data_IF_027742873232
#
_entry.id   IF_027742873232
#
_cell.length_a   1.000
_cell.length_b   1.000
_cell.length_c   1.000
_cell.angle_alpha   90.00
_cell.angle_beta   90.00
_cell.angle_gamma   90.00
#
_symmetry.space_group_name_H-M   'P 1'
#
loop_
_entity.id
_entity.type
_entity.pdbx_description
1 polymer ?
#
# COMPACT_ATOMS: atom_id res chain seq x y z
N UNK A 1 11.18 9.73 -4.65
CA UNK A 1 11.68 9.25 -6.06
C UNK A 1 10.00 9.28 -6.62
N UNK A 2 10.18 9.94 -8.05
CA UNK A 2 8.62 9.66 -8.91
C UNK A 2 8.86 8.92 -10.13
N UNK A 3 8.02 8.34 -10.16
CA UNK A 3 8.50 6.80 -10.92
C UNK A 3 6.91 7.38 -11.72
N UNK A 4 7.10 7.05 -13.41
CA UNK A 4 6.28 7.08 -14.01
C UNK A 4 5.93 5.77 -13.81
N UNK A 5 4.13 4.99 -13.80
CA UNK A 5 3.82 4.01 -13.87
C UNK A 5 3.96 2.50 -14.57
N UNK A 6 4.35 2.80 -15.79
CA UNK A 6 5.38 2.40 -16.81
C UNK A 6 6.78 1.91 -16.90
N UNK A 7 7.24 2.78 -15.99
CA UNK A 7 8.66 2.76 -15.52
C UNK A 7 9.00 1.12 -14.89
N UNK A 8 9.52 -0.21 -15.47
CA UNK A 8 10.00 -1.06 -15.41
C UNK A 8 11.06 -0.64 -14.15
N UNK A 9 10.85 -1.29 -12.78
CA UNK A 9 11.14 -1.16 -11.73
C UNK A 9 11.77 -2.32 -11.10
N UNK A 10 12.98 -3.19 -10.16
CA UNK A 10 13.07 -3.63 -9.32
C UNK A 10 14.20 -3.75 -8.60
N UNK A 11 14.08 -3.86 -7.30
CA UNK A 11 15.09 -4.30 -6.35
C UNK A 11 15.91 -5.43 -6.20
N UNK A 12 17.33 -5.08 -5.50
CA UNK A 12 18.49 -6.37 -5.26
C UNK A 12 18.11 -6.84 -4.46
N UNK A 13 18.68 -8.16 -3.44
CA UNK A 13 18.49 -8.61 -2.18
C UNK A 13 18.94 -6.85 -1.32
N UNK A 14 18.47 -7.33 0.04
CA UNK A 14 18.87 -6.39 0.87
C UNK A 14 19.98 -7.31 1.25
N UNK A 15 21.99 -7.35 1.30
CA UNK A 15 22.81 -8.15 2.24
C UNK A 15 22.96 -7.73 3.48
N UNK A 16 22.48 -6.46 3.69
CA UNK A 16 22.91 -5.63 5.40
C UNK A 16 22.24 -6.39 6.60
N UNK A 17 23.26 -6.04 7.80
CA UNK A 17 22.17 -6.02 8.59
C UNK A 17 21.06 -5.44 8.92
N UNK A 18 20.74 -4.47 8.10
CA UNK A 18 19.85 -3.46 8.75
C UNK A 18 18.54 -3.43 7.76
N UNK A 19 17.84 -2.52 8.28
CA UNK A 19 16.36 -2.07 7.32
C UNK A 19 16.35 -1.44 6.90
N UNK A 20 15.78 -1.80 5.33
CA UNK A 20 15.20 -1.06 4.48
C UNK A 20 14.19 -0.84 4.37
N UNK A 21 13.61 0.22 4.76
CA UNK A 21 12.26 1.25 4.46
C UNK A 21 11.78 1.78 3.39
N UNK A 22 10.99 1.45 2.37
CA UNK A 22 10.49 2.04 1.37
C UNK A 22 8.80 2.53 0.87
N UNK A 23 8.60 3.57 0.61
CA UNK A 23 7.07 3.91 1.19
C UNK A 23 6.80 4.40 -0.09
N UNK A 24 6.01 3.89 -0.97
CA UNK A 24 5.27 4.69 -2.16
C UNK A 24 4.09 4.61 -2.15
N UNK A 25 3.33 6.04 -2.53
CA UNK A 25 2.53 6.68 -2.93
C UNK A 25 1.98 6.65 -4.28
N UNK A 26 1.00 6.31 -4.44
CA UNK A 26 0.07 6.50 -5.95
C UNK A 26 -0.66 7.67 -6.49
N UNK A 27 -0.74 8.17 -6.80
CA UNK A 27 -1.51 9.07 -7.15
C UNK A 27 -2.22 9.20 -8.67
N UNK A 28 -3.70 9.80 -8.77
CA UNK A 28 -4.24 9.00 -9.69
C UNK A 28 -5.52 10.39 -9.65
N UNK A 29 -5.34 11.21 -11.34
CA UNK A 29 -6.35 11.52 -11.81
C UNK A 29 -7.77 10.81 -11.14
N UNK A 30 -8.88 12.16 -10.40
CA UNK A 30 -9.92 11.89 -10.10
C UNK A 30 -11.08 11.62 -11.35
N UNK A 31 -11.85 10.71 -11.42
CA UNK A 31 -13.23 10.25 -12.17
C UNK A 31 -11.72 9.12 -13.39
N UNK A 32 -10.64 8.68 -13.18
CA UNK A 32 -10.22 8.19 -14.56
C UNK A 32 -10.45 6.30 -13.59
N UNK A 33 -11.12 5.69 -14.50
CA UNK A 33 -11.09 4.05 -13.96
C UNK A 33 -9.63 3.67 -13.27
N UNK A 34 -9.72 2.64 -12.38
CA UNK A 34 -9.39 1.92 -11.56
C UNK A 34 -9.51 0.38 -11.64
N UNK A 35 -8.41 -0.01 -11.17
CA UNK A 35 -8.50 -1.65 -11.30
C UNK A 35 -8.55 -1.80 -9.53
N UNK A 36 -8.12 -1.04 -8.67
CA UNK A 36 -8.50 -0.80 -7.33
C UNK A 36 -9.83 -0.35 -6.96
N UNK A 37 -10.93 -0.92 -7.73
CA UNK A 37 -12.71 0.16 -7.18
C UNK A 37 -12.50 -0.80 -5.71
N UNK A 38 -12.27 -1.55 -4.96
CA UNK A 38 -12.24 -2.49 -3.70
C UNK A 38 -11.53 -1.24 -2.75
N UNK A 39 -10.81 -0.65 -3.12
CA UNK A 39 -10.06 -0.25 -1.99
C UNK A 39 -10.03 1.45 -1.75
N UNK A 40 -10.43 2.41 -0.75
CA UNK A 40 -10.88 3.94 -0.57
C UNK A 40 -9.69 4.36 -1.40
N UNK A 41 -10.30 5.16 -1.89
CA UNK A 41 -9.34 6.41 -2.60
C UNK A 41 -10.19 7.68 -2.21
N UNK A 42 -9.81 9.06 -2.21
CA UNK A 42 -9.89 10.13 -1.22
C UNK A 42 -8.69 11.44 -2.68
N UNK A 43 -9.51 12.11 -2.77
CA UNK A 43 -9.17 13.48 -3.18
C UNK A 43 -8.01 14.11 -2.23
N UNK A 44 -7.00 13.89 -2.64
CA UNK A 44 -5.74 14.69 -2.26
C UNK A 44 -5.33 15.98 -2.69
N UNK A 45 -6.07 16.59 -3.98
CA UNK A 45 -5.81 17.83 -4.14
C UNK A 45 -6.51 18.24 -5.25
N UNK A 46 -7.83 19.33 -5.24
CA UNK A 46 -7.99 19.50 -6.54
C UNK A 46 -8.30 21.01 -6.52
N UNK A 47 -7.98 21.84 -7.82
CA UNK A 47 -7.75 22.98 -8.19
C UNK A 47 -9.46 23.68 -9.09
N UNK A 48 -10.24 22.80 -9.24
CA UNK A 48 -11.73 23.44 -9.43
C UNK A 48 -13.02 22.83 -8.15
N UNK A 49 -12.21 22.26 -6.87
CA UNK A 49 -12.90 22.06 -5.80
C UNK A 49 -12.09 22.01 -4.56
N UNK A 50 -11.73 22.75 -4.36
CA UNK A 50 -10.69 22.91 -3.10
C UNK A 50 -10.94 22.00 -1.66
N UNK A 51 -12.25 22.66 -1.50
CA UNK A 51 -13.06 22.00 -0.48
C UNK A 51 -13.06 20.39 -0.44
N UNK A 52 -12.91 19.66 -1.54
CA UNK A 52 -12.98 17.98 -1.61
C UNK A 52 -11.82 17.34 -1.22
N UNK A 53 -10.47 18.56 -0.98
CA UNK A 53 -9.67 17.73 -0.23
C UNK A 53 -9.96 16.82 1.10
N UNK A 54 -9.76 16.01 1.17
CA UNK A 54 -10.24 14.26 2.21
C UNK A 54 -8.22 14.63 2.64
N UNK A 55 -8.85 15.36 4.59
CA UNK A 55 -7.68 15.49 5.58
C UNK A 55 -8.12 14.39 6.91
N UNK A 56 -9.01 14.00 6.75
CA UNK A 56 -9.46 12.69 8.38
C UNK A 56 -8.88 11.27 8.11
N UNK A 57 -7.70 11.42 8.61
CA UNK A 57 -7.31 10.18 8.72
C UNK A 57 -7.71 8.69 9.44
N UNK A 58 -8.68 9.36 10.25
CA UNK A 58 -9.18 8.42 11.14
C UNK A 58 -10.34 7.51 10.34
N UNK A 59 -10.77 8.82 9.86
CA UNK A 59 -12.27 8.27 8.43
C UNK A 59 -11.54 7.29 7.08
N UNK A 60 -10.38 7.33 6.86
CA UNK A 60 -9.76 7.13 5.86
C UNK A 60 -9.44 5.71 6.35
N UNK A 61 -8.75 5.55 7.38
CA UNK A 61 -8.35 4.15 8.36
C UNK A 61 -9.88 3.05 8.69
N UNK A 62 -10.89 3.76 8.88
CA UNK A 62 -11.74 2.61 9.00
C UNK A 62 -11.82 2.36 7.58
N UNK A 63 -12.38 3.06 6.75
CA UNK A 63 -12.60 2.91 5.42
C UNK A 63 -11.90 1.80 4.98
N UNK A 64 -10.35 1.96 5.29
CA UNK A 64 -9.59 1.12 4.79
C UNK A 64 -9.63 -0.22 5.56
N UNK A 65 -10.25 -0.71 6.79
CA UNK A 65 -10.36 -1.83 7.52
C UNK A 65 -11.23 -2.33 6.84
N UNK A 66 -12.49 -1.58 6.58
CA UNK A 66 -13.81 -2.35 6.25
C UNK A 66 -13.49 -2.71 4.95
N UNK A 67 -12.48 -2.22 4.07
CA UNK A 67 -12.45 -2.51 2.67
C UNK A 67 -11.46 -4.11 2.84
N UNK A 68 -10.34 -4.24 3.82
CA UNK A 68 -9.88 -5.65 4.14
C UNK A 68 -11.05 -6.61 4.27
N UNK A 69 -12.00 -6.46 5.41
CA UNK A 69 -13.04 -7.27 5.32
C UNK A 69 -13.87 -7.68 4.06
N UNK A 70 -13.32 -7.22 3.16
CA UNK A 70 -14.29 -7.85 1.96
C UNK A 70 -13.38 -8.27 0.86
N UNK A 71 -11.73 -8.32 1.25
CA UNK A 71 -10.72 -9.01 0.83
C UNK A 71 -10.76 -10.31 0.47
N UNK A 72 -10.36 -10.98 -0.59
CA UNK A 72 -10.39 -12.51 -0.94
C UNK A 72 -8.87 -12.16 0.05
N UNK A 73 -9.13 -13.92 0.83
CA UNK A 73 -7.58 -13.60 1.46
C UNK A 73 -6.47 -14.60 0.44
N UNK A 74 -5.21 -14.09 0.61
CA UNK A 74 -3.94 -13.94 -0.32
C UNK A 74 -4.07 -15.52 -1.08
N UNK A 75 -4.22 -16.02 -1.72
CA UNK A 75 -4.21 -16.91 -2.30
C UNK A 75 -2.88 -17.32 -3.05
N UNK A 76 -1.47 -16.30 -2.91
CA UNK A 76 -0.19 -16.15 -3.17
C UNK A 76 0.04 -17.69 -2.36
N UNK A 77 0.75 -18.30 -2.65
CA UNK A 77 1.24 -19.43 -1.88
C UNK A 77 2.60 -18.39 -0.97
N UNK A 78 2.46 -19.01 0.70
CA UNK A 78 3.53 -17.94 1.17
C UNK A 78 4.70 -18.63 0.88
N UNK A 79 5.89 -17.36 0.27
CA UNK A 79 7.43 -17.43 0.09
C UNK A 79 7.59 -18.21 1.23
N UNK A 80 8.25 -19.83 0.91
CA UNK A 80 8.89 -19.97 2.17
C UNK A 80 9.89 -19.16 2.07
N UNK A 81 10.43 -19.37 3.49
CA UNK A 81 11.54 -17.91 3.64
C UNK A 81 12.62 -18.98 4.61
N UNK A 82 13.69 -19.74 4.24
CA UNK A 82 14.94 -20.47 5.29
C UNK A 82 15.16 -19.72 5.82
N UNK A 83 14.94 -18.87 6.41
CA UNK A 83 15.76 -17.83 7.41
C UNK A 83 14.40 -18.32 8.65
N UNK A 84 12.48 -18.60 8.69
CA UNK A 84 12.24 -19.12 9.64
C UNK A 84 12.67 -19.49 10.75
N UNK A 85 13.55 -20.42 10.51
CA UNK A 85 13.97 -21.25 11.33
C UNK A 85 14.59 -21.09 12.56
N UNK A 86 14.71 -19.96 12.87
CA UNK A 86 15.40 -18.94 14.02
C UNK A 86 14.51 -17.66 14.31
N UNK A 87 13.88 -16.97 14.06
CA UNK A 87 12.78 -16.49 14.76
C UNK A 87 11.88 -17.14 15.08
N UNK A 88 11.81 -18.31 16.65
CA UNK A 88 10.50 -17.81 17.76
C UNK A 88 10.70 -16.69 18.23
N UNK A 89 9.92 -16.11 18.20
CA UNK A 89 9.95 -15.01 19.11
C UNK A 89 8.65 -14.97 20.14
N UNK A 90 9.67 -15.17 21.07
CA UNK A 90 8.68 -15.65 22.23
C UNK A 90 7.50 -13.85 22.74
N UNK A 91 6.16 -14.16 23.05
CA UNK A 91 5.45 -13.29 22.95
C UNK A 91 5.45 -13.02 24.73
N UNK A 92 5.94 -12.47 25.24
CA UNK A 92 5.78 -12.42 26.70
C UNK A 92 4.05 -11.58 27.18
#
# INVERSE_FOLDING_TARGET
>A
MLLHKLIPHHSTPNLTDNIRWSIDLRYQKTGTPTDRVRYPAFITRSRSQPGAKYTDYEEWYQRWLEALKQAPLSTHPVRENPLNEHLTVSVD
#
